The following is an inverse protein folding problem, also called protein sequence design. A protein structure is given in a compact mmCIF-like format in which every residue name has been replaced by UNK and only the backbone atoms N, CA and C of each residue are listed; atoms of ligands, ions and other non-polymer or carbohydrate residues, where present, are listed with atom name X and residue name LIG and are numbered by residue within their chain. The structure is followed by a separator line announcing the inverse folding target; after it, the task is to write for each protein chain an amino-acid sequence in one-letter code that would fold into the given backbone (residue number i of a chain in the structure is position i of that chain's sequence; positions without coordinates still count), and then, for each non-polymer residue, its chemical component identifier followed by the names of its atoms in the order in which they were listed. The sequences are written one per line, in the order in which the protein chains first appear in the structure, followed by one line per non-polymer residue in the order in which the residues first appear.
data_IF_094734246626
#
_entry.id   IF_094734246626
#
_cell.length_a   1.000
_cell.length_b   1.000
_cell.length_c   1.000
_cell.angle_alpha   90.00
_cell.angle_beta   90.00
_cell.angle_gamma   90.00
#
_symmetry.space_group_name_H-M   'P 1'
#
loop_
_entity.id
_entity.type
_entity.pdbx_description
1 polymer ?
#
# COMPACT_ATOMS: atom_id res chain seq x y z
N UNK A 1 -36.44 -17.51 0.06
CA UNK A 1 -34.78 -17.33 -0.15
C UNK A 1 -34.55 -16.48 -0.79
N UNK A 2 -35.23 -15.43 -2.10
CA UNK A 2 -34.76 -14.68 -2.30
C UNK A 2 -35.28 -13.11 -1.37
N UNK A 3 -35.79 -13.21 -0.58
CA UNK A 3 -36.20 -12.19 0.58
C UNK A 3 -35.47 -12.24 1.95
N UNK A 4 -33.99 -13.21 1.91
CA UNK A 4 -32.96 -13.26 3.08
C UNK A 4 -32.37 -12.43 2.43
N UNK A 5 -31.71 -12.72 1.31
CA UNK A 5 -30.69 -12.02 0.21
C UNK A 5 -31.10 -10.35 0.20
N UNK A 6 -32.53 -9.85 -0.42
CA UNK A 6 -32.61 -8.48 -0.25
C UNK A 6 -32.26 -7.79 0.74
N UNK A 7 -32.81 -8.84 2.23
CA UNK A 7 -32.59 -8.17 3.04
C UNK A 7 -30.75 -7.93 3.75
N UNK A 8 -30.54 -8.93 3.56
CA UNK A 8 -28.71 -8.78 3.65
C UNK A 8 -27.72 -7.36 2.80
N UNK A 9 -28.10 -7.54 1.75
CA UNK A 9 -27.78 -6.26 1.16
C UNK A 9 -28.02 -5.20 1.53
N UNK A 10 -29.59 -5.30 2.23
CA UNK A 10 -29.56 -3.73 2.67
C UNK A 10 -28.78 -3.61 3.63
N UNK A 11 -28.79 -4.55 4.92
CA UNK A 11 -28.38 -4.41 6.52
C UNK A 11 -26.79 -4.19 5.70
N UNK A 12 -25.65 -4.94 4.94
CA UNK A 12 -24.96 -4.88 4.38
C UNK A 12 -24.63 -2.98 3.56
N UNK A 13 -25.81 -2.52 3.32
CA UNK A 13 -25.65 -1.07 2.77
C UNK A 13 -25.41 0.05 3.82
N UNK A 14 -26.63 -0.67 4.88
CA UNK A 14 -26.24 0.18 5.92
C UNK A 14 -25.03 0.15 7.14
N UNK A 15 -24.54 -0.93 7.13
CA UNK A 15 -23.24 -0.73 7.30
C UNK A 15 -22.26 -0.34 6.41
N UNK A 16 -21.93 -0.30 5.30
CA UNK A 16 -21.35 0.29 4.56
C UNK A 16 -21.17 1.73 4.47
N UNK A 17 -22.66 2.15 5.03
CA UNK A 17 -22.54 3.83 5.39
C UNK A 17 -22.08 3.99 7.15
N UNK A 18 -21.44 3.30 8.00
CA UNK A 18 -21.23 3.66 8.66
C UNK A 18 -19.41 3.54 8.23
N UNK A 19 -18.80 2.91 7.44
CA UNK A 19 -17.51 3.09 7.24
C UNK A 19 -17.14 4.55 6.99
N UNK A 20 -16.41 4.92 7.83
CA UNK A 20 -15.81 6.61 8.04
C UNK A 20 -14.18 6.19 7.13
N UNK A 21 -14.97 6.73 5.89
CA UNK A 21 -13.91 6.39 4.65
C UNK A 21 -13.08 8.34 4.84
N UNK A 22 -11.24 7.97 5.03
CA UNK A 22 -10.78 9.15 5.25
C UNK A 22 -10.87 9.95 4.14
N UNK A 23 -10.78 11.16 4.71
CA UNK A 23 -11.13 12.45 3.64
C UNK A 23 -10.03 12.43 2.82
N UNK A 24 -10.21 13.30 1.59
CA UNK A 24 -9.54 12.91 0.23
C UNK A 24 -8.46 14.07 1.05
N UNK A 25 -7.91 14.49 1.50
CA UNK A 25 -6.77 15.28 2.21
C UNK A 25 -6.19 14.08 2.96
N UNK A 26 -6.36 13.18 3.91
CA UNK A 26 -5.92 12.42 4.63
C UNK A 26 -5.48 11.72 3.65
N UNK A 27 -5.72 11.23 2.53
CA UNK A 27 -5.88 10.07 1.67
C UNK A 27 -4.24 10.48 1.33
N UNK A 28 -4.20 11.78 0.68
CA UNK A 28 -3.38 12.25 -0.09
C UNK A 28 -2.36 12.73 0.80
N UNK A 29 -2.52 12.95 1.92
CA UNK A 29 -0.94 12.92 2.93
C UNK A 29 -0.55 11.60 3.00
N UNK A 30 -1.16 10.38 3.82
CA UNK A 30 -0.66 9.06 4.09
C UNK A 30 0.00 8.87 2.54
N UNK A 31 -0.38 8.66 1.02
CA UNK A 31 0.22 8.41 0.33
C UNK A 31 1.01 9.02 -0.24
N UNK A 32 1.44 10.81 -0.18
CA UNK A 32 2.72 11.44 -0.13
C UNK A 32 3.89 10.79 1.09
N UNK A 33 3.53 10.98 2.22
CA UNK A 33 4.57 10.01 3.14
C UNK A 33 4.85 8.59 2.38
N UNK A 34 3.79 8.06 2.25
CA UNK A 34 4.31 6.55 1.38
C UNK A 34 5.55 6.62 0.41
N UNK A 35 5.21 7.60 -0.29
CA UNK A 35 5.90 7.72 -1.91
C UNK A 35 7.40 8.17 -1.21
N UNK A 36 7.23 9.48 -0.35
CA UNK A 36 8.82 9.80 0.24
C UNK A 36 9.74 8.61 0.51
N UNK A 37 9.23 7.78 2.13
CA UNK A 37 9.73 6.89 2.60
C UNK A 37 9.87 5.93 1.63
N UNK A 38 9.01 4.99 0.68
CA UNK A 38 9.81 3.96 -0.29
C UNK A 38 10.67 4.79 -1.49
N UNK A 39 11.01 5.91 -1.81
CA UNK A 39 11.70 6.48 -2.57
C UNK A 39 13.42 6.43 -1.69
N UNK A 40 13.07 6.86 -0.43
CA UNK A 40 14.53 6.62 0.01
C UNK A 40 14.66 5.04 0.22
N UNK A 41 13.93 3.99 0.93
CA UNK A 41 14.05 2.71 1.12
C UNK A 41 14.85 2.24 -0.13
N UNK A 42 14.35 2.62 -1.72
CA UNK A 42 14.41 1.98 -2.91
C UNK A 42 16.39 2.91 -3.26
N UNK A 43 16.35 4.52 -3.18
CA UNK A 43 17.65 4.45 -3.09
C UNK A 43 19.12 3.58 -2.27
N UNK A 44 18.56 3.27 -1.01
CA UNK A 44 19.51 2.60 -0.32
C UNK A 44 19.64 1.14 -0.82
N UNK A 45 18.68 0.68 -1.02
CA UNK A 45 18.05 -1.15 -1.33
C UNK A 45 19.25 -0.80 -3.09
N UNK A 46 19.03 -0.39 -3.87
CA UNK A 46 19.48 -0.12 -5.22
C UNK A 46 21.24 0.48 -4.94
N UNK A 47 21.56 1.40 -3.87
CA UNK A 47 22.88 1.56 -3.70
C UNK A 47 23.63 0.06 -3.28
N UNK A 48 22.93 -0.71 -2.60
CA UNK A 48 23.61 -1.65 -1.73
C UNK A 48 24.01 -2.76 -2.22
N UNK A 49 22.59 -3.19 -3.04
CA UNK A 49 22.55 -3.88 -4.49
C UNK A 49 23.27 -3.86 -5.61
N UNK A 50 23.85 -2.86 -5.99
CA UNK A 50 24.93 -1.82 -6.94
C UNK A 50 26.40 -2.33 -6.21
N UNK A 51 26.51 -1.84 -4.97
CA UNK A 51 27.79 -2.53 -3.82
C UNK A 51 28.01 -3.99 -4.21
N UNK A 52 27.09 -4.12 -3.50
CA UNK A 52 27.34 -5.74 -3.35
C UNK A 52 27.22 -6.82 -5.00
N UNK A 53 26.60 -5.89 -5.76
CA UNK A 53 26.98 -6.85 -7.05
C UNK A 53 28.17 -6.31 -7.74
N UNK A 54 29.12 -5.50 -7.59
CA UNK A 54 30.93 -5.20 -7.93
C UNK A 54 31.44 -6.10 -6.94
N UNK A 55 31.13 -6.13 -5.73
CA UNK A 55 32.16 -6.93 -4.34
C UNK A 55 31.83 -8.67 -4.85
N UNK A 56 30.62 -9.42 -5.77
CA UNK A 56 30.41 -10.33 -5.78
C UNK A 56 31.32 -10.44 -7.28
N UNK A 57 31.16 -9.83 -8.00
CA UNK A 57 31.95 -9.87 -9.29
C UNK A 57 33.42 -10.30 -8.80
N UNK A 58 33.57 -9.43 -8.44
CA UNK A 58 35.41 -9.55 -8.14
C UNK A 58 36.08 -10.45 -7.07
N UNK A 59 35.29 -11.20 -6.97
CA UNK A 59 34.77 -12.92 -5.74
C UNK A 59 34.84 -13.68 -6.75
N UNK A 60 33.90 -13.57 -7.50
CA UNK A 60 33.58 -14.90 -8.10
C UNK A 60 34.61 -14.74 -9.82
N UNK A 61 34.25 -13.50 -10.48
CA UNK A 61 35.53 -13.32 -11.40
C UNK A 61 36.83 -12.98 -10.89
#
# INVERSE_FOLDING_TARGET
MFKRINKFLTDVRAEFKKVSWPSREQTIKQTGVTLLITLICSLFLGAVDYGLSNIVKQVIG
#
